data_IF_555160762770
#
_entry.id   IF_555160762770
#
_cell.length_a   1.000
_cell.length_b   1.000
_cell.length_c   1.000
_cell.angle_alpha   90.00
_cell.angle_beta   90.00
_cell.angle_gamma   90.00
#
_symmetry.space_group_name_H-M   'P 1'
#
loop_
_entity.id
_entity.type
_entity.pdbx_description
1 polymer ?
#
# COMPACT_ATOMS: atom_id res chain seq x y z
N UNK A 1 -15.78 -14.11 12.41
CA UNK A 1 -16.09 -13.87 11.08
C UNK A 1 -15.35 -14.08 10.13
N UNK A 2 -15.61 -14.59 9.10
CA UNK A 2 -14.56 -15.02 8.13
C UNK A 2 -14.28 -13.92 7.70
N UNK A 3 -14.94 -12.72 6.57
CA UNK A 3 -14.68 -11.67 6.38
C UNK A 3 -13.90 -10.67 6.82
N UNK A 4 -13.96 -10.87 8.36
CA UNK A 4 -13.49 -9.45 8.89
C UNK A 4 -11.89 -10.51 8.97
N UNK A 5 -11.24 -11.66 9.15
CA UNK A 5 -10.29 -12.13 9.20
C UNK A 5 -9.64 -11.97 8.01
N UNK A 6 -10.18 -12.18 6.61
CA UNK A 6 -9.78 -11.54 6.16
C UNK A 6 -9.04 -10.47 5.29
N UNK A 7 -9.97 -9.66 5.76
CA UNK A 7 -9.32 -8.22 5.42
C UNK A 7 -8.40 -7.75 7.34
N UNK A 8 -8.54 -8.70 7.93
CA UNK A 8 -7.57 -7.81 9.11
C UNK A 8 -5.87 -8.64 7.95
N UNK A 9 -6.15 -9.70 7.56
CA UNK A 9 -5.18 -10.52 6.94
C UNK A 9 -4.45 -9.64 5.60
N UNK A 10 -5.44 -9.03 5.03
CA UNK A 10 -5.33 -8.37 3.76
C UNK A 10 -4.39 -6.59 4.25
N UNK A 11 -4.72 -6.39 5.63
CA UNK A 11 -4.37 -5.10 6.09
C UNK A 11 -2.97 -5.58 6.48
N UNK A 12 -2.56 -6.60 7.23
CA UNK A 12 -1.26 -6.96 7.59
C UNK A 12 -0.26 -7.20 6.56
N UNK A 13 -0.61 -7.61 5.24
CA UNK A 13 0.12 -8.19 4.16
C UNK A 13 0.30 -6.66 3.53
N UNK A 14 -0.57 -5.85 3.71
CA UNK A 14 -0.07 -4.00 2.95
C UNK A 14 0.58 -3.80 3.79
N UNK A 15 0.47 -3.70 5.01
CA UNK A 15 1.72 -3.62 5.71
C UNK A 15 3.08 -3.61 5.71
N UNK A 16 3.22 -5.21 5.45
CA UNK A 16 4.21 -5.41 5.17
C UNK A 16 5.27 -5.38 3.96
N UNK A 17 4.31 -4.94 2.66
CA UNK A 17 4.65 -4.68 0.99
C UNK A 17 5.24 -3.23 1.39
N UNK A 18 3.98 -2.64 2.30
CA UNK A 18 4.80 -1.25 2.58
C UNK A 18 5.79 -1.09 2.95
N UNK A 19 6.03 -1.91 4.29
CA UNK A 19 7.62 -1.06 5.01
C UNK A 19 8.78 -1.87 4.08
N UNK A 20 8.04 -2.81 3.49
CA UNK A 20 9.22 -3.29 2.14
C UNK A 20 9.63 -2.25 1.27
N UNK A 21 8.64 -1.81 1.21
CA UNK A 21 9.04 -0.77 -0.03
C UNK A 21 9.34 0.45 0.17
N UNK A 22 9.02 0.75 1.04
CA UNK A 22 9.56 1.91 1.76
C UNK A 22 11.08 2.48 1.96
N UNK A 23 11.90 0.95 2.80
CA UNK A 23 12.65 0.60 3.09
C UNK A 23 13.42 0.36 1.74
N UNK A 24 13.09 0.03 0.61
CA UNK A 24 13.81 0.31 -0.67
C UNK A 24 13.96 1.16 -1.24
N UNK A 25 13.20 2.01 -0.94
CA UNK A 25 13.55 3.36 -1.35
C UNK A 25 14.66 4.29 -1.09
N UNK A 26 14.47 4.33 0.59
CA UNK A 26 15.62 4.45 1.20
C UNK A 26 16.66 3.97 0.90
N UNK A 27 16.64 2.56 0.64
CA UNK A 27 17.97 2.37 0.24
C UNK A 27 18.73 2.64 -0.51
N UNK A 28 17.44 3.12 -2.11
CA UNK A 28 17.96 3.44 -3.25
C UNK A 28 18.71 4.90 -3.21
N UNK A 29 18.05 5.42 -2.23
CA UNK A 29 19.03 6.65 -2.14
C UNK A 29 17.86 7.71 -2.23
N UNK A 30 16.54 7.38 -1.64
CA UNK A 30 15.47 8.71 -1.75
C UNK A 30 15.35 9.25 -0.87
N UNK A 31 14.72 10.89 -0.78
CA UNK A 31 14.79 11.27 0.48
C UNK A 31 13.36 10.41 1.30
N UNK A 32 13.29 10.61 2.59
CA UNK A 32 12.22 10.18 3.19
C UNK A 32 11.49 10.87 2.45
N UNK A 33 11.03 12.11 2.48
CA UNK A 33 9.68 12.30 1.83
C UNK A 33 9.43 11.66 1.03
N UNK A 34 10.12 11.96 -0.28
CA UNK A 34 10.14 10.87 -1.57
C UNK A 34 9.56 9.76 -1.05
N UNK A 35 9.98 8.95 -0.67
CA UNK A 35 9.96 7.67 0.15
C UNK A 35 8.22 7.35 0.39
N UNK A 36 7.98 8.29 1.70
CA UNK A 36 6.70 8.59 1.99
C UNK A 36 5.68 8.57 0.91
N UNK A 37 5.97 9.29 -0.10
CA UNK A 37 4.88 9.74 -0.60
C UNK A 37 4.63 8.25 -1.67
N UNK A 38 6.19 8.05 -2.28
CA UNK A 38 6.06 6.68 -3.64
C UNK A 38 4.81 5.69 -2.67
N UNK A 39 5.47 5.27 -1.47
CA UNK A 39 4.84 4.40 -0.66
C UNK A 39 3.14 4.39 -0.89
N UNK A 40 2.83 5.52 -0.06
CA UNK A 40 1.40 6.22 0.30
C UNK A 40 0.63 5.83 -1.15
N UNK A 41 1.57 6.23 -2.59
CA UNK A 41 0.77 6.03 -3.89
C UNK A 41 0.78 4.89 -4.39
N UNK A 42 1.63 3.72 -3.83
CA UNK A 42 1.59 2.16 -4.19
C UNK A 42 0.14 1.76 -3.09
N UNK A 43 0.54 2.08 -2.22
CA UNK A 43 -0.66 1.87 -1.38
C UNK A 43 -1.95 1.89 -1.46
N UNK A 44 -2.14 3.19 -2.37
CA UNK A 44 -3.65 3.65 -2.74
C UNK A 44 -3.96 3.26 -3.97
N UNK A 45 -3.05 2.38 -4.75
CA UNK A 45 -2.99 1.70 -5.58
C UNK A 45 -3.60 0.12 -5.69
N UNK A 46 -3.19 -0.16 -5.14
CA UNK A 46 -3.18 -1.59 -4.56
C UNK A 46 -4.64 -2.17 -3.35
N UNK A 47 -4.80 -1.06 -3.16
CA UNK A 47 -6.18 -1.00 -2.81
C UNK A 47 -7.17 -0.53 -3.43
N UNK A 48 -7.25 0.42 -4.13
CA UNK A 48 -7.70 0.03 -5.16
C UNK A 48 -8.32 -1.20 -6.27
N UNK A 49 -7.12 -1.96 -6.54
CA UNK A 49 -7.15 -3.27 -7.09
C UNK A 49 -7.74 -4.32 -6.14
N UNK A 50 -7.85 -3.74 -5.05
CA UNK A 50 -8.35 -5.31 -4.16
C UNK A 50 -9.65 -4.85 -4.20
N UNK A 51 -9.87 -3.31 -4.07
CA UNK A 51 -11.66 -3.51 -4.00
C UNK A 51 -12.08 -3.26 -5.21
N UNK A 52 -11.54 -3.56 -6.20
CA UNK A 52 -12.57 -3.58 -7.29
C UNK A 52 -12.91 -2.42 -7.45
N UNK A 53 -12.66 -0.65 -6.53
CA UNK A 53 -13.06 0.33 -7.08
C UNK A 53 -12.48 1.22 -8.45
N UNK A 54 -13.39 1.28 -9.29
CA UNK A 54 -13.20 2.19 -10.12
C UNK A 54 -13.46 3.50 -9.59
N UNK A 55 -12.24 4.67 -9.89
CA UNK A 55 -12.14 5.55 -9.79
C UNK A 55 -12.84 6.38 -10.60
N UNK A 56 -14.05 6.59 -10.60
CA UNK A 56 -14.57 6.94 -11.45
C UNK A 56 -14.31 8.42 -10.97
N UNK A 57 -14.48 9.39 -11.13
CA UNK A 57 -14.27 10.20 -10.63
C UNK A 57 -14.50 10.76 -11.51
N UNK A 58 -15.12 11.25 -12.18
CA UNK A 58 -14.85 11.89 -12.66
C UNK A 58 -15.19 12.91 -12.55
#
# INVERSE_FOLDING_TARGET
MENFNKIVESIGAMAEISAIYYHSLIKAGLPHDCAITLTAKMIGEIFKLCTGEEEKHE
#
